data_IF_485067598946
#
_entry.id   IF_485067598946
#
_cell.length_a   1.000
_cell.length_b   1.000
_cell.length_c   1.000
_cell.angle_alpha   90.00
_cell.angle_beta   90.00
_cell.angle_gamma   90.00
#
_symmetry.space_group_name_H-M   'P 1'
#
loop_
_entity.id
_entity.type
_entity.pdbx_description
1 polymer ?
#
# COMPACT_ATOMS: atom_id res chain seq x y z
N UNK A 1 -27.08 0.42 -11.11
CA UNK A 1 -26.77 0.35 -12.42
C UNK A 1 -25.69 -0.42 -11.95
N UNK A 2 -25.41 -1.78 -12.67
CA UNK A 2 -24.19 -2.11 -12.96
C UNK A 2 -23.40 -1.22 -13.26
N UNK A 3 -22.38 -0.87 -12.37
CA UNK A 3 -21.12 -0.15 -12.99
C UNK A 3 -20.25 -1.26 -13.24
N UNK A 4 -20.33 -1.50 -14.59
CA UNK A 4 -19.34 -2.04 -15.04
C UNK A 4 -18.22 -1.50 -15.11
N UNK A 5 -17.30 -1.93 -14.13
CA UNK A 5 -16.21 -0.62 -13.34
C UNK A 5 -14.98 -1.26 -14.36
N UNK A 6 -14.46 -0.75 -15.62
CA UNK A 6 -13.52 -1.42 -16.45
C UNK A 6 -11.87 -1.42 -15.67
N UNK A 7 -12.23 -2.78 -14.96
CA UNK A 7 -10.51 -2.87 -14.74
C UNK A 7 -9.45 -2.60 -15.57
N UNK A 8 -8.68 -1.21 -15.44
CA UNK A 8 -8.09 -1.14 -16.81
C UNK A 8 -7.22 -2.39 -16.92
N UNK A 9 -7.10 -2.48 -18.55
CA UNK A 9 -6.66 -3.40 -18.61
C UNK A 9 -4.95 -2.98 -18.91
N UNK A 10 -4.27 -2.38 -17.83
CA UNK A 10 -2.91 -2.64 -17.45
C UNK A 10 -2.05 -4.16 -17.26
N UNK A 11 -2.83 -5.21 -17.58
CA UNK A 11 -2.57 -6.22 -18.16
C UNK A 11 -1.67 -6.69 -18.95
N UNK A 12 -1.90 -5.76 -20.63
CA UNK A 12 -0.58 -6.15 -21.25
C UNK A 12 0.53 -4.86 -21.12
N UNK A 13 0.56 -3.72 -20.42
CA UNK A 13 1.90 -3.64 -20.09
C UNK A 13 2.89 -3.94 -19.29
N UNK A 14 2.02 -4.71 -18.29
CA UNK A 14 3.30 -5.55 -17.25
C UNK A 14 3.37 -6.52 -18.14
N UNK A 15 3.24 -7.49 -18.72
CA UNK A 15 3.14 -8.52 -19.33
C UNK A 15 4.44 -8.68 -20.18
N UNK A 16 4.28 -7.80 -21.28
CA UNK A 16 4.98 -7.27 -22.50
C UNK A 16 6.77 -7.36 -22.26
N UNK A 17 7.07 -6.48 -20.83
CA UNK A 17 8.01 -5.78 -20.42
C UNK A 17 8.76 -7.17 -19.54
N UNK A 18 8.05 -7.94 -18.47
CA UNK A 18 8.58 -8.96 -18.03
C UNK A 18 8.92 -9.92 -18.35
N UNK A 19 7.64 -10.38 -19.26
CA UNK A 19 8.05 -11.68 -20.39
C UNK A 19 9.60 -11.63 -21.24
N UNK A 20 9.51 -10.04 -21.47
CA UNK A 20 10.90 -9.88 -22.41
C UNK A 20 12.00 -10.11 -21.16
N UNK A 21 12.01 -9.74 -20.53
CA UNK A 21 13.46 -9.76 -19.40
C UNK A 21 13.22 -11.02 -19.07
N UNK A 22 12.45 -12.32 -18.73
CA UNK A 22 12.39 -13.89 -18.50
C UNK A 22 13.35 -14.21 -19.81
N UNK A 23 12.41 -14.01 -20.57
CA UNK A 23 12.89 -14.53 -21.83
C UNK A 23 14.19 -14.13 -22.38
N UNK A 24 14.92 -12.96 -22.32
CA UNK A 24 16.28 -12.89 -22.07
C UNK A 24 17.38 -13.54 -21.44
N UNK A 25 16.66 -12.96 -19.90
CA UNK A 25 17.73 -14.42 -19.20
C UNK A 25 17.55 -16.12 -18.94
N UNK A 26 16.59 -16.23 -19.55
CA UNK A 26 16.44 -17.72 -19.92
C UNK A 26 17.16 -17.88 -21.65
N UNK A 27 17.07 -16.98 -22.58
CA UNK A 27 18.44 -17.69 -23.57
C UNK A 27 19.58 -17.10 -23.20
N UNK A 28 20.18 -16.29 -22.28
CA UNK A 28 21.13 -16.22 -21.57
C UNK A 28 22.11 -17.53 -20.80
N UNK A 29 21.19 -17.63 -20.07
CA UNK A 29 21.63 -19.40 -19.26
C UNK A 29 21.58 -20.22 -20.62
N UNK A 30 21.17 -20.11 -21.25
CA UNK A 30 21.33 -21.32 -22.44
C UNK A 30 22.61 -21.24 -23.25
N UNK A 31 23.06 -20.11 -23.94
CA UNK A 31 24.17 -19.96 -24.43
C UNK A 31 25.48 -20.21 -23.96
N UNK A 32 25.70 -20.49 -22.59
CA UNK A 32 27.49 -20.70 -21.25
C UNK A 32 27.23 -22.49 -21.54
N UNK A 33 26.66 -23.20 -22.34
CA UNK A 33 26.84 -24.91 -21.90
C UNK A 33 27.30 -25.45 -23.17
N UNK A 34 28.90 -25.28 -23.44
CA UNK A 34 29.26 -26.25 -24.12
C UNK A 34 29.76 -27.89 -23.67
N UNK A 35 28.53 -28.55 -24.27
CA UNK A 35 29.11 -30.47 -24.00
C UNK A 35 30.14 -30.60 -22.89
N UNK A 36 29.61 -31.41 -21.63
CA UNK A 36 29.54 -32.82 -21.40
C UNK A 36 28.26 -33.30 -21.05
N UNK A 37 28.17 -34.79 -21.61
CA UNK A 37 26.73 -35.38 -21.11
C UNK A 37 25.88 -35.56 -20.13
N UNK A 38 25.13 -34.71 -20.20
CA UNK A 38 23.97 -34.76 -19.13
C UNK A 38 22.94 -36.24 -19.14
N UNK A 39 23.10 -37.00 -18.01
CA UNK A 39 21.47 -37.73 -17.54
C UNK A 39 20.25 -36.88 -17.38
N UNK A 40 19.27 -37.47 -18.23
CA UNK A 40 17.99 -36.50 -18.36
C UNK A 40 17.67 -36.49 -16.83
N UNK A 41 18.03 -35.10 -17.20
CA UNK A 41 17.25 -34.26 -15.90
C UNK A 41 15.81 -34.52 -15.77
N UNK A 42 15.16 -34.48 -14.86
CA UNK A 42 13.55 -35.04 -14.85
C UNK A 42 12.89 -33.66 -14.73
N UNK A 43 12.30 -33.20 -15.56
CA UNK A 43 11.31 -32.38 -16.16
C UNK A 43 10.49 -31.16 -14.94
N UNK A 44 10.77 -32.07 -13.55
CA UNK A 44 9.86 -31.66 -12.61
C UNK A 44 11.07 -30.79 -11.72
N UNK A 45 12.22 -30.51 -11.74
CA UNK A 45 13.64 -29.88 -10.96
C UNK A 45 13.66 -28.36 -11.89
N UNK A 46 13.19 -28.63 -13.00
CA UNK A 46 12.48 -26.77 -13.51
C UNK A 46 11.61 -26.36 -12.75
N UNK A 47 10.35 -27.14 -12.41
CA UNK A 47 9.46 -25.99 -11.63
C UNK A 47 9.98 -25.34 -10.47
N UNK A 48 11.33 -25.93 -9.70
CA UNK A 48 11.65 -25.71 -8.22
C UNK A 48 12.77 -24.47 -8.22
N UNK A 49 12.81 -23.86 -9.56
CA UNK A 49 13.74 -22.37 -9.37
C UNK A 49 12.76 -21.33 -9.76
N UNK A 50 11.78 -20.92 -10.44
CA UNK A 50 10.92 -20.30 -10.14
C UNK A 50 11.11 -19.48 -8.45
N UNK A 51 11.87 -18.39 -8.21
CA UNK A 51 11.75 -17.46 -7.22
C UNK A 51 10.20 -18.12 -6.24
N UNK A 52 9.77 -18.23 -5.48
CA UNK A 52 8.46 -18.90 -4.37
C UNK A 52 8.08 -17.40 -4.33
N UNK A 53 8.98 -15.73 -4.17
CA UNK A 53 8.40 -14.39 -4.29
C UNK A 53 7.99 -14.44 -5.34
N UNK A 54 8.46 -14.62 -6.71
CA UNK A 54 7.85 -14.52 -8.35
C UNK A 54 6.84 -15.02 -8.15
N UNK A 55 6.02 -15.73 -7.88
CA UNK A 55 4.62 -16.28 -7.97
C UNK A 55 3.33 -15.61 -7.51
N UNK A 56 4.51 -14.72 -6.51
CA UNK A 56 2.93 -14.05 -5.61
C UNK A 56 2.11 -12.93 -6.58
N UNK A 57 1.51 -12.29 -5.90
CA UNK A 57 0.44 -11.65 -6.62
C UNK A 57 0.90 -10.46 -6.35
N UNK A 58 1.52 -9.88 -5.11
CA UNK A 58 2.48 -8.78 -5.13
C UNK A 58 3.65 -8.94 -6.16
N UNK A 59 4.10 -9.83 -6.40
CA UNK A 59 5.63 -9.58 -7.57
C UNK A 59 4.62 -8.84 -8.62
N UNK A 60 3.92 -10.48 -9.50
CA UNK A 60 3.35 -9.76 -10.22
C UNK A 60 2.66 -8.16 -10.53
N UNK A 61 1.96 -8.05 -9.76
CA UNK A 61 1.03 -6.77 -9.92
C UNK A 61 1.14 -5.59 -8.97
N UNK A 62 1.70 -5.75 -8.41
CA UNK A 62 2.12 -4.75 -7.33
C UNK A 62 3.78 -5.05 -6.88
N UNK A 63 4.87 -4.70 -7.66
CA UNK A 63 5.81 -4.33 -7.99
C UNK A 63 6.30 -3.37 -9.29
N UNK A 64 6.93 -2.46 -8.93
CA UNK A 64 6.80 -1.10 -9.90
C UNK A 64 8.55 -0.44 -10.28
N UNK A 65 8.58 0.05 -10.82
CA UNK A 65 9.13 1.33 -11.25
C UNK A 65 8.94 2.48 -10.67
N UNK A 66 10.53 3.59 -10.15
CA UNK A 66 9.87 5.05 -9.61
C UNK A 66 9.24 5.62 -10.87
N UNK A 67 9.44 5.18 -12.30
CA UNK A 67 8.78 5.94 -12.64
C UNK A 67 7.25 5.34 -13.14
N UNK A 68 7.43 4.58 -13.67
CA UNK A 68 5.76 3.74 -13.81
C UNK A 68 4.62 4.02 -12.33
N UNK A 69 5.21 4.09 -11.46
CA UNK A 69 4.42 4.75 -9.96
C UNK A 69 4.05 6.28 -10.51
N UNK A 70 4.91 6.98 -10.77
CA UNK A 70 4.70 8.21 -10.76
C UNK A 70 3.40 8.38 -11.82
N UNK A 71 3.49 7.98 -13.26
CA UNK A 71 2.91 7.89 -14.12
C UNK A 71 1.15 7.53 -13.91
N UNK A 72 1.18 6.51 -13.31
CA UNK A 72 -0.05 5.87 -12.78
C UNK A 72 -1.23 6.98 -11.78
N UNK A 73 -0.11 7.28 -11.06
CA UNK A 73 -0.49 8.34 -10.19
C UNK A 73 -1.37 9.93 -11.08
N UNK A 74 -0.06 10.17 -11.92
CA UNK A 74 -0.58 11.66 -12.65
C UNK A 74 -1.75 10.61 -13.57
N UNK A 75 -1.96 10.05 -14.18
CA UNK A 75 -2.99 9.44 -15.06
C UNK A 75 -4.57 9.25 -14.05
N UNK A 76 -4.18 8.40 -13.40
CA UNK A 76 -5.44 8.50 -11.85
C UNK A 76 -6.15 9.96 -11.84
N UNK A 77 -5.00 11.11 -11.06
CA UNK A 77 -5.27 12.02 -10.66
C UNK A 77 -5.83 12.92 -12.17
N UNK A 78 -5.47 12.73 -13.41
CA UNK A 78 -5.92 13.45 -14.06
C UNK A 78 -6.97 12.84 -14.51
N UNK A 79 -7.68 11.70 -14.83
CA UNK A 79 -8.48 10.74 -14.74
C UNK A 79 -9.89 11.36 -13.86
N UNK A 80 -9.67 11.63 -12.81
CA UNK A 80 -10.80 11.72 -11.77
C UNK A 80 -10.35 13.23 -11.67
N UNK A 81 -9.75 14.35 -12.04
CA UNK A 81 -10.17 15.63 -12.04
C UNK A 81 -11.13 15.82 -13.33
N UNK A 82 -11.18 15.14 -14.36
CA UNK A 82 -11.85 15.72 -15.55
C UNK A 82 -12.80 14.87 -15.12
N UNK A 83 -13.05 13.68 -14.38
CA UNK A 83 -14.56 12.97 -14.46
C UNK A 83 -15.18 14.05 -12.53
N UNK A 84 -14.65 14.78 -11.90
CA UNK A 84 -15.36 15.53 -10.80
C UNK A 84 -15.70 17.13 -11.56
N UNK A 85 -14.62 17.71 -12.48
CA UNK A 85 -14.87 18.80 -13.06
C UNK A 85 -16.55 18.19 -13.87
N UNK A 86 -16.64 17.35 -14.35
CA UNK A 86 -17.84 16.99 -15.21
C UNK A 86 -18.99 17.08 -14.22
N UNK A 87 -18.95 16.32 -13.36
CA UNK A 87 -19.92 16.17 -11.67
C UNK A 87 -20.44 17.38 -11.17
N UNK A 88 -19.34 18.29 -11.28
CA UNK A 88 -19.43 20.03 -10.50
C UNK A 88 -20.05 20.50 -11.63
N UNK A 89 -19.90 20.58 -12.77
CA UNK A 89 -20.94 21.24 -13.79
C UNK A 89 -22.01 20.37 -13.75
N UNK A 90 -22.58 19.53 -13.39
CA UNK A 90 -24.04 18.71 -13.31
C UNK A 90 -24.42 19.14 -12.48
N UNK A 91 -23.76 19.76 -11.42
CA UNK A 91 -24.53 19.70 -9.82
C UNK A 91 -24.86 20.94 -10.20
N UNK A 92 -23.92 22.20 -10.43
CA UNK A 92 -24.16 23.56 -10.66
C UNK A 92 -25.35 24.17 -11.54
N UNK A 93 -25.54 22.77 -12.74
CA UNK A 93 -26.55 22.93 -13.97
C UNK A 93 -27.99 22.29 -12.88
N UNK A 94 -27.61 21.41 -12.15
CA UNK A 94 -29.09 21.05 -11.56
C UNK A 94 -29.59 22.32 -10.38
N UNK A 95 -28.36 23.06 -9.70
CA UNK A 95 -28.95 23.79 -8.72
C UNK A 95 -29.43 25.01 -9.55
N UNK A 96 -29.12 25.60 -11.00
CA UNK A 96 -29.60 26.35 -11.66
C UNK A 96 -30.89 26.44 -12.14
N UNK A 97 -30.95 25.00 -12.42
CA UNK A 97 -32.54 24.65 -13.10
C UNK A 97 -33.65 24.84 -11.66
N UNK A 98 -32.72 24.79 -10.29
CA UNK A 98 -34.23 24.52 -8.86
C UNK A 98 -34.15 26.32 -8.58
N UNK A 99 -32.45 27.44 -8.77
CA UNK A 99 -32.55 28.51 -8.08
C UNK A 99 -31.39 29.23 -9.65
N UNK A 100 -32.56 30.32 -10.12
CA UNK A 100 -32.24 31.01 -11.11
C UNK A 100 -31.06 32.23 -10.46
N UNK A 101 -30.72 32.13 -9.30
CA UNK A 101 -29.64 33.18 -8.79
C UNK A 101 -28.67 33.03 -8.46
N UNK A 102 -27.88 31.24 -8.79
CA UNK A 102 -26.74 30.83 -8.20
C UNK A 102 -25.65 31.53 -9.19
N UNK A 103 -24.98 31.78 -8.20
CA UNK A 103 -23.20 32.14 -8.60
C UNK A 103 -22.86 31.35 -9.66
N UNK A 104 -21.68 32.37 -11.21
CA UNK A 104 -20.92 31.13 -11.74
C UNK A 104 -20.01 30.55 -10.83
N UNK A 105 -19.80 29.58 -12.00
CA UNK A 105 -18.41 28.17 -11.49
C UNK A 105 -17.36 29.18 -10.96
N UNK A 106 -16.22 28.80 -9.83
CA UNK A 106 -15.21 29.57 -9.34
C UNK A 106 -14.28 28.70 -10.22
N UNK A 107 -13.14 28.49 -10.54
CA UNK A 107 -12.14 27.89 -10.88
C UNK A 107 -11.53 27.01 -9.77
N UNK A 108 -11.74 26.06 -9.39
CA UNK A 108 -11.58 24.93 -8.27
C UNK A 108 -9.97 24.70 -8.63
N UNK A 109 -9.63 24.65 -7.10
CA UNK A 109 -8.16 24.35 -7.19
C UNK A 109 -8.35 22.78 -6.68
N UNK A 110 -7.84 21.53 -7.65
CA UNK A 110 -7.89 20.91 -7.73
C UNK A 110 -6.55 20.01 -6.85
N UNK A 111 -6.80 18.91 -6.00
CA UNK A 111 -5.38 18.64 -5.43
C UNK A 111 -4.47 17.75 -6.67
N UNK A 112 -2.99 17.88 -6.83
CA UNK A 112 -2.26 17.26 -7.36
C UNK A 112 -1.78 16.08 -6.65
N UNK A 113 -1.31 15.15 -7.91
CA UNK A 113 -1.08 13.68 -7.24
C UNK A 113 -0.04 13.86 -5.73
N UNK A 114 1.19 14.76 -5.81
CA UNK A 114 1.92 15.24 -5.08
C UNK A 114 0.94 15.52 -3.31
N UNK A 115 -0.11 16.19 -3.39
CA UNK A 115 -0.53 16.33 -2.45
C UNK A 115 -1.44 15.15 -2.14
N UNK A 116 -2.06 14.35 -2.96
CA UNK A 116 -2.44 12.95 -2.79
C UNK A 116 -1.54 12.11 -1.63
N UNK A 117 -0.35 12.15 -2.60
CA UNK A 117 0.68 11.35 -1.93
C UNK A 117 1.06 11.79 -0.40
N UNK A 118 1.18 13.42 -0.04
CA UNK A 118 1.86 13.94 1.45
C UNK A 118 0.91 13.31 2.25
N UNK A 119 -1.00 13.45 1.32
CA UNK A 119 -2.07 13.12 2.51
C UNK A 119 -2.11 11.46 2.90
N UNK A 120 -2.14 10.67 1.97
CA UNK A 120 -1.48 9.52 2.01
C UNK A 120 -0.67 9.14 2.94
N UNK A 121 0.51 9.38 3.23
CA UNK A 121 1.55 9.09 3.79
C UNK A 121 1.30 10.18 5.56
N UNK A 122 0.39 10.85 5.73
CA UNK A 122 -0.29 10.92 6.93
C UNK A 122 -1.18 9.93 7.42
N UNK A 123 -2.14 9.79 6.80
CA UNK A 123 -2.88 8.37 7.34
C UNK A 123 -2.25 7.32 7.22
N UNK A 124 -1.23 6.88 6.66
CA UNK A 124 -0.76 5.88 7.29
C UNK A 124 0.16 5.78 8.20
N UNK A 125 0.91 6.99 8.61
CA UNK A 125 0.93 6.95 10.18
C UNK A 125 0.17 6.79 11.01
N UNK A 126 -1.03 7.18 10.86
CA UNK A 126 -2.03 6.87 11.64
C UNK A 126 -2.78 5.48 12.09
N UNK A 127 -2.48 4.40 11.32
CA UNK A 127 -2.53 2.97 11.15
C UNK A 127 -2.16 2.66 12.77
N UNK A 128 -0.97 2.98 13.12
CA UNK A 128 -0.20 3.02 13.98
C UNK A 128 -0.78 3.09 15.45
N UNK A 129 -1.14 4.37 15.28
CA UNK A 129 -2.21 4.14 16.52
C UNK A 129 -3.43 3.82 16.74
N UNK A 130 -4.04 3.34 15.62
CA UNK A 130 -4.99 2.57 15.66
C UNK A 130 -4.58 1.08 16.17
N UNK A 131 -3.96 0.61 15.66
CA UNK A 131 -3.44 -0.66 16.03
C UNK A 131 -2.97 -0.94 17.41
N UNK A 132 -2.30 -0.01 18.11
CA UNK A 132 -1.59 0.44 19.30
C UNK A 132 -3.23 0.11 20.00
N UNK A 133 -3.98 1.26 19.81
CA UNK A 133 -5.27 1.30 20.69
C UNK A 133 -6.14 -0.08 20.97
N UNK A 134 -6.34 -1.17 19.25
CA UNK A 134 -7.27 -2.15 18.97
C UNK A 134 -5.86 -3.09 19.86
N UNK A 135 -4.57 -2.82 19.99
CA UNK A 135 -3.76 -4.13 20.19
C UNK A 135 -3.31 -4.94 19.39
N UNK A 136 -3.63 -4.54 18.11
CA UNK A 136 -3.40 -5.53 16.65
C UNK A 136 -1.93 -5.76 16.70
N UNK A 137 -1.80 -7.27 15.85
CA UNK A 137 -0.86 -7.69 15.60
C UNK A 137 -0.17 -6.74 14.50
N UNK A 138 1.26 -6.81 14.61
CA UNK A 138 2.20 -5.87 13.23
C UNK A 138 1.68 -6.49 12.23
N UNK A 139 1.23 -7.78 12.09
CA UNK A 139 0.78 -8.42 10.62
C UNK A 139 -0.34 -7.30 9.89
N UNK A 140 -1.59 -7.27 11.00
CA UNK A 140 -2.87 -6.66 10.73
C UNK A 140 -2.54 -5.05 10.34
N UNK A 141 -1.37 -4.48 10.88
CA UNK A 141 -1.24 -3.01 10.79
C UNK A 141 -0.33 -2.74 9.18
N UNK A 142 0.48 -3.84 8.88
CA UNK A 142 1.45 -4.38 7.72
C UNK A 142 0.52 -4.27 6.42
N UNK A 143 -0.36 -5.21 6.67
CA UNK A 143 -1.52 -5.49 5.48
C UNK A 143 -2.30 -4.22 5.44
N UNK A 144 -2.61 -3.77 6.29
CA UNK A 144 -3.90 -2.25 6.42
C UNK A 144 -3.04 -1.35 5.75
N UNK A 145 -1.57 -0.94 6.09
CA UNK A 145 -1.20 -0.04 5.47
C UNK A 145 -0.87 -0.24 3.79
N UNK A 146 -0.44 -1.76 3.26
CA UNK A 146 -0.59 -2.18 2.21
C UNK A 146 -1.89 -2.09 1.06
N UNK A 147 -2.39 -2.47 2.13
CA UNK A 147 -4.12 -2.21 1.37
C UNK A 147 -4.69 -0.66 1.28
N UNK A 148 -4.33 -0.12 2.36
CA UNK A 148 -4.91 1.41 2.08
C UNK A 148 -3.61 2.13 0.79
N UNK A 149 -2.25 1.85 0.62
CA UNK A 149 -1.92 2.43 -0.31
C UNK A 149 -2.14 1.60 -2.12
N UNK A 150 -2.47 0.15 -2.15
CA UNK A 150 -3.16 -0.26 -3.15
C UNK A 150 -4.13 0.25 -3.71
N UNK A 151 -4.76 0.59 -2.49
CA UNK A 151 -6.14 1.24 -3.20
C UNK A 151 -6.22 2.67 -3.71
N UNK A 152 -5.12 3.65 -2.66
CA UNK A 152 -5.24 5.11 -3.53
C UNK A 152 -4.20 4.89 -4.25
N UNK A 153 -3.52 4.00 -4.84
CA UNK A 153 -2.34 4.21 -6.27
C UNK A 153 -3.50 3.97 -7.21
N UNK A 154 -4.79 3.68 -7.41
CA UNK A 154 -5.66 3.31 -8.55
C UNK A 154 -7.30 4.19 -8.19
N UNK A 155 -7.65 4.70 -7.07
CA UNK A 155 -8.64 5.86 -6.57
C UNK A 155 -7.65 7.15 -6.21
N UNK A 156 -8.85 7.99 -5.90
CA UNK A 156 -8.34 10.08 -5.53
C UNK A 156 -9.24 9.61 -4.27
N UNK A 157 -8.40 10.68 -3.35
CA UNK A 157 -8.87 10.83 -2.05
C UNK A 157 -10.01 11.99 -2.37
N UNK A 158 -10.14 12.33 -3.94
CA UNK A 158 -11.46 13.31 -4.20
C UNK A 158 -12.51 12.78 -3.81
N UNK A 159 -13.03 11.35 -4.31
CA UNK A 159 -14.24 10.28 -4.54
C UNK A 159 -14.25 10.07 -2.96
N UNK A 160 -13.02 9.16 -2.63
CA UNK A 160 -13.10 8.41 -1.47
C UNK A 160 -12.53 9.07 -0.20
N UNK A 161 -13.07 9.12 1.30
CA UNK A 161 -12.53 10.09 2.33
C UNK A 161 -11.70 8.72 2.62
N UNK A 162 -10.03 9.31 2.91
CA UNK A 162 -9.10 8.75 3.43
C UNK A 162 -9.50 8.01 4.79
N UNK A 163 -10.45 8.41 5.76
CA UNK A 163 -11.00 8.23 7.04
C UNK A 163 -11.25 6.87 6.56
N UNK A 164 -12.58 6.86 5.68
CA UNK A 164 -13.34 5.96 5.69
C UNK A 164 -12.34 4.41 5.12
N UNK A 165 -11.90 4.85 4.29
CA UNK A 165 -10.91 3.73 3.84
C UNK A 165 -10.05 3.59 4.73
N UNK A 166 -9.52 4.49 5.36
CA UNK A 166 -8.28 3.71 6.50
C UNK A 166 -9.32 2.68 7.78
N UNK A 167 -10.39 2.99 7.65
CA UNK A 167 -11.14 2.13 8.69
C UNK A 167 -11.21 0.30 7.58
N UNK A 168 -11.67 0.62 7.05
CA UNK A 168 -12.29 -0.62 6.00
C UNK A 168 -11.31 -1.15 5.81
N UNK A 169 -9.50 -0.59 5.34
CA UNK A 169 -8.64 -1.39 4.99
C UNK A 169 -7.95 -2.01 6.36
N UNK A 170 -8.36 -1.41 7.75
CA UNK A 170 -8.16 -2.07 9.06
C UNK A 170 -8.72 -3.30 9.14
N UNK A 171 -10.30 -2.78 8.93
CA UNK A 171 -11.52 -4.51 9.52
C UNK A 171 -10.81 -5.66 8.16
N UNK A 172 -10.89 -5.35 6.96
CA UNK A 172 -9.92 -6.07 6.01
C UNK A 172 -9.34 -7.19 6.76
N UNK A 173 -7.86 -6.16 6.55
CA UNK A 173 -6.65 -6.76 7.23
C UNK A 173 -6.94 -7.68 8.40
N UNK A 174 -7.83 -7.49 9.46
CA UNK A 174 -8.49 -8.03 10.62
C UNK A 174 -8.62 -9.60 9.80
N UNK A 175 -9.71 -9.48 9.29
CA UNK A 175 -10.39 -10.41 8.74
C UNK A 175 -8.95 -11.71 7.46
N UNK A 176 -8.44 -10.84 6.96
CA UNK A 176 -7.02 -11.36 6.32
C UNK A 176 -6.16 -12.17 7.06
N UNK A 177 -6.11 -11.38 8.29
CA UNK A 177 -4.94 -11.87 8.71
C UNK A 177 -5.18 -12.68 10.34
N UNK A 178 -6.04 -13.40 10.13
CA UNK A 178 -7.20 -14.00 11.04
C UNK A 178 -6.94 -13.37 12.56
N UNK A 179 -7.40 -12.49 12.75
CA UNK A 179 -7.46 -11.03 13.76
C UNK A 179 -9.19 -10.79 14.10
N UNK A 180 -10.11 -11.62 14.72
CA UNK A 180 -11.42 -11.18 14.30
C UNK A 180 -11.55 -10.05 14.98
N UNK A 181 -12.33 -8.86 14.83
CA UNK A 181 -13.08 -8.06 15.81
C UNK A 181 -14.31 -7.70 14.88
N UNK A 182 -15.59 -7.36 15.61
CA UNK A 182 -16.86 -6.96 15.65
C UNK A 182 -16.82 -5.72 14.73
N UNK A 183 -17.57 -5.65 13.75
CA UNK A 183 -17.43 -4.09 12.78
C UNK A 183 -17.71 -2.79 14.17
N UNK A 184 -19.13 -3.72 14.83
CA UNK A 184 -19.41 -2.68 15.79
C UNK A 184 -18.47 -1.92 16.78
N UNK A 185 -17.97 -3.12 17.31
CA UNK A 185 -16.70 -3.05 18.44
C UNK A 185 -15.95 -1.95 17.62
N UNK A 186 -15.28 -2.22 16.50
CA UNK A 186 -14.28 -1.41 16.00
C UNK A 186 -14.75 0.44 15.86
N UNK A 187 -15.80 0.22 15.32
CA UNK A 187 -16.92 1.49 15.02
C UNK A 187 -16.76 2.38 16.33
N UNK A 188 -17.01 2.06 17.77
CA UNK A 188 -17.60 2.23 18.92
C UNK A 188 -16.27 2.61 19.43
N UNK A 189 -15.15 2.51 19.24
CA UNK A 189 -13.91 2.59 19.66
C UNK A 189 -12.99 4.14 18.89
N UNK A 190 -13.74 4.43 17.60
CA UNK A 190 -12.96 5.51 16.65
C UNK A 190 -14.45 6.68 17.07
N UNK A 191 -13.61 7.90 16.81
CA UNK A 191 -14.17 9.12 17.58
C UNK A 191 -14.53 9.21 16.39
N UNK A 192 -15.93 10.42 16.07
CA UNK A 192 -17.19 10.31 14.89
C UNK A 192 -16.42 9.55 13.79
N UNK A 193 -17.16 7.89 14.23
CA UNK A 193 -17.02 6.44 13.19
C UNK A 193 -18.04 7.19 12.14
N UNK A 194 -17.60 6.93 10.85
CA UNK A 194 -18.67 6.50 10.04
C UNK A 194 -19.97 5.84 10.29
N UNK A 195 -21.20 5.92 9.58
CA UNK A 195 -21.85 4.49 10.13
C UNK A 195 -21.15 3.03 9.59
N UNK A 196 -21.71 2.06 10.10
CA UNK A 196 -21.50 0.65 9.81
C UNK A 196 -21.48 0.10 8.47
N UNK A 197 -23.21 0.80 7.93
CA UNK A 197 -23.51 0.26 6.63
C UNK A 197 -22.45 0.65 5.48
N UNK A 198 -21.97 2.26 5.33
CA UNK A 198 -20.62 2.81 4.97
C UNK A 198 -19.09 2.13 4.65
N UNK A 199 -18.99 1.13 5.91
CA UNK A 199 -18.16 0.62 5.70
C UNK A 199 -18.02 -0.50 4.92
N UNK A 200 -19.51 -1.56 5.18
CA UNK A 200 -19.94 -2.84 4.13
C UNK A 200 -19.67 -2.74 3.09
N UNK A 201 -20.14 -0.81 2.35
CA UNK A 201 -20.12 -0.84 1.01
C UNK A 201 -18.65 -0.76 0.65
N UNK A 202 -17.81 -0.10 0.85
CA UNK A 202 -16.76 0.25 0.97
C UNK A 202 -15.98 -0.69 0.88
N UNK A 203 -16.11 -2.36 1.75
CA UNK A 203 -15.56 -3.43 1.78
C UNK A 203 -15.24 -4.07 0.53
N UNK A 204 -16.42 -3.93 -0.04
CA UNK A 204 -16.11 -4.76 -1.80
C UNK A 204 -15.24 -3.77 -2.91
N UNK A 205 -15.29 -2.67 -2.71
CA UNK A 205 -14.86 -1.41 -3.57
C UNK A 205 -13.74 -1.89 -3.38
N UNK A 206 -13.23 -1.72 -2.00
CA UNK A 206 -11.61 -1.40 -1.74
C UNK A 206 -11.02 -3.20 -2.05
N UNK A 207 -12.05 -4.34 -1.95
CA UNK A 207 -11.58 -5.09 -2.17
C UNK A 207 -10.99 -5.66 -3.85
N UNK A 208 -11.99 -4.87 -4.63
CA UNK A 208 -11.81 -4.65 -6.24
C UNK A 208 -10.87 -4.16 -6.53
N UNK A 209 -10.47 -2.57 -5.69
CA UNK A 209 -9.56 -2.14 -5.97
C UNK A 209 -8.22 -2.63 -5.38
N UNK A 210 -7.99 -3.27 -4.68
CA UNK A 210 -7.15 -4.54 -4.00
C UNK A 210 -7.12 -5.68 -5.28
N UNK A 211 -7.62 -5.60 -6.36
CA UNK A 211 -7.55 -6.57 -7.19
C UNK A 211 -7.78 -8.38 -6.52
N UNK A 212 -8.62 -8.25 -5.22
CA UNK A 212 -8.80 -9.23 -4.37
C UNK A 212 -7.31 -10.07 -4.11
N UNK A 213 -6.49 -9.38 -4.18
CA UNK A 213 -4.98 -10.06 -3.80
C UNK A 213 -4.93 -9.69 -2.17
N UNK A 214 -5.42 -10.46 -1.47
CA UNK A 214 -5.52 -10.53 0.11
C UNK A 214 -4.23 -10.95 0.82
N UNK A 215 -3.35 -11.91 0.02
CA UNK A 215 -2.02 -12.11 0.75
C UNK A 215 -1.00 -10.99 0.38
N UNK A 216 -0.43 -10.48 1.32
CA UNK A 216 0.55 -9.54 1.87
C UNK A 216 2.26 -10.28 2.40
N UNK A 217 3.10 -9.81 1.68
CA UNK A 217 4.47 -10.25 1.89
C UNK A 217 4.95 -9.07 2.81
N UNK A 218 5.11 -9.12 4.11
CA UNK A 218 5.80 -8.12 4.83
C UNK A 218 7.39 -8.32 5.56
N UNK A 219 7.94 -7.07 5.10
CA UNK A 219 9.03 -6.64 5.42
C UNK A 219 9.65 -7.89 6.55
N UNK A 220 8.55 -8.21 7.77
CA UNK A 220 8.44 -8.47 9.20
C UNK A 220 9.14 -10.00 9.44
N UNK A 221 8.38 -11.00 8.12
CA UNK A 221 8.90 -12.16 8.31
C UNK A 221 10.13 -12.48 7.13
N UNK A 222 11.03 -11.81 6.49
CA UNK A 222 12.04 -12.07 6.73
C UNK A 222 13.02 -11.37 7.22
N UNK A 223 13.10 -10.48 8.08
CA UNK A 223 13.14 -9.96 9.03
C UNK A 223 13.82 -10.97 10.22
N UNK A 224 12.56 -11.77 10.73
CA UNK A 224 12.23 -12.50 11.90
C UNK A 224 13.35 -13.81 10.87
N UNK A 225 13.28 -14.45 9.46
CA UNK A 225 14.42 -14.99 8.92
C UNK A 225 15.92 -14.92 8.27
N UNK A 226 16.34 -13.06 8.21
CA UNK A 226 17.64 -12.89 8.40
C UNK A 226 18.08 -13.27 9.79
N UNK A 227 17.38 -12.83 10.73
CA UNK A 227 17.95 -13.03 12.51
C UNK A 227 18.35 -14.58 12.51
N UNK A 228 17.39 -15.67 12.01
CA UNK A 228 17.97 -16.98 12.55
C UNK A 228 18.61 -17.48 12.02
N UNK A 229 18.78 -16.26 10.48
CA UNK A 229 19.95 -17.38 9.75
C UNK A 229 21.39 -16.80 10.17
N UNK A 230 21.18 -15.28 10.46
CA UNK A 230 22.27 -14.85 10.70
C UNK A 230 23.22 -15.23 12.49
N UNK A 231 21.89 -15.82 12.87
CA UNK A 231 22.38 -16.67 14.04
C UNK A 231 22.89 -18.16 13.74
N UNK A 232 22.71 -18.42 12.60
CA UNK A 232 23.10 -19.97 11.90
C UNK A 232 24.96 -19.96 12.02
N UNK A 233 25.18 -18.48 10.77
CA UNK A 233 26.05 -17.85 10.39
C UNK A 233 27.17 -17.92 11.05
N UNK A 234 26.55 -17.01 12.58
CA UNK A 234 27.02 -17.02 13.76
C UNK A 234 27.92 -18.21 14.24
N UNK A 235 27.33 -19.14 14.56
CA UNK A 235 27.21 -20.06 15.27
C UNK A 235 28.11 -21.21 13.99
N UNK A 236 28.41 -21.24 13.29
CA UNK A 236 28.66 -22.51 12.50
C UNK A 236 29.67 -23.28 13.23
N UNK A 237 29.76 -24.78 12.11
CA UNK A 237 30.52 -25.88 12.68
C UNK A 237 31.37 -26.00 13.18
N UNK A 238 32.30 -24.89 12.86
CA UNK A 238 34.03 -24.84 13.67
C UNK A 238 33.79 -24.12 15.08
N UNK A 239 33.06 -23.77 15.11
CA UNK A 239 32.96 -22.65 16.59
C UNK A 239 31.87 -23.69 17.72
N UNK A 240 32.55 -24.52 18.16
CA UNK A 240 32.19 -25.36 19.01
C UNK A 240 32.54 -24.88 20.76
N UNK A 241 32.96 -23.36 20.91
CA UNK A 241 33.35 -22.76 22.04
C UNK A 241 31.93 -21.84 21.82
N UNK A 242 30.51 -22.39 22.24
CA UNK A 242 29.74 -20.50 22.57
C UNK A 242 30.65 -20.03 23.86
N UNK A 243 31.37 -19.11 23.28
CA UNK A 243 31.77 -18.07 24.01
C UNK A 243 30.65 -17.27 24.64
N UNK A 244 30.49 -17.65 25.75
CA UNK A 244 29.19 -16.83 26.75
C UNK A 244 30.05 -15.20 27.06
N UNK A 245 30.99 -14.49 26.31
CA UNK A 245 31.48 -13.46 26.73
C UNK A 245 31.13 -12.85 25.02
N UNK A 246 30.57 -13.64 24.18
CA UNK A 246 30.61 -13.16 22.75
C UNK A 246 29.06 -12.01 22.81
N UNK A 247 29.61 -10.66 22.56
CA UNK A 247 28.66 -9.61 22.16
C UNK A 247 28.04 -9.55 21.29
N UNK A 248 28.70 -10.36 19.97
CA UNK A 248 27.99 -10.81 18.72
C UNK A 248 26.45 -10.82 19.17
N UNK A 249 26.35 -12.03 19.42
CA UNK A 249 25.05 -12.64 19.79
C UNK A 249 23.97 -11.22 20.56
N UNK A 250 24.52 -11.17 21.68
CA UNK A 250 23.83 -9.55 22.24
C UNK A 250 23.50 -8.41 20.95
N UNK A 251 24.50 -8.36 20.62
CA UNK A 251 24.49 -6.70 19.47
C UNK A 251 23.35 -7.36 18.43
N UNK A 252 23.33 -8.68 17.64
CA UNK A 252 22.11 -8.89 16.76
C UNK A 252 21.25 -9.07 17.53
N UNK A 253 20.69 -9.78 18.43
CA UNK A 253 19.40 -9.60 19.64
C UNK A 253 19.23 -7.92 19.56
N UNK A 254 19.95 -7.21 19.89
CA UNK A 254 19.85 -5.54 19.82
C UNK A 254 19.59 -4.58 18.62
N UNK A 255 20.46 -5.68 17.22
CA UNK A 255 19.91 -4.56 15.85
C UNK A 255 18.40 -5.21 15.38
N UNK A 256 18.29 -6.66 15.68
CA UNK A 256 17.00 -7.26 15.39
C UNK A 256 15.79 -6.25 16.07
N UNK A 257 15.72 -6.24 17.13
CA UNK A 257 14.64 -5.13 18.07
C UNK A 257 15.07 -3.89 17.50
N UNK A 258 16.02 -3.16 17.20
CA UNK A 258 16.21 -1.77 16.57
C UNK A 258 15.33 -1.93 14.99
N UNK A 259 15.93 -2.69 14.62
CA UNK A 259 15.30 -3.02 12.79
C UNK A 259 13.62 -3.04 12.80
N UNK A 260 12.85 -3.32 13.85
CA UNK A 260 11.41 -3.38 14.08
C UNK A 260 11.19 -1.60 13.24
N UNK A 261 12.02 -1.12 14.55
CA UNK A 261 11.20 0.52 14.26
C UNK A 261 11.48 1.05 12.74
N UNK A 262 12.70 0.48 12.17
CA UNK A 262 12.90 0.81 10.44
C UNK A 262 11.96 0.14 9.20
N UNK A 263 11.86 -1.36 10.15
CA UNK A 263 10.97 -2.07 8.96
C UNK A 263 9.17 -0.98 9.22
N UNK A 264 8.92 -0.29 10.01
CA UNK A 264 7.84 0.19 10.26
C UNK A 264 7.98 1.56 9.62
N UNK A 265 8.68 2.25 9.74
CA UNK A 265 9.16 2.83 8.39
C UNK A 265 9.07 2.49 7.02
N UNK A 266 9.44 1.47 6.73
CA UNK A 266 9.52 1.13 5.39
C UNK A 266 8.06 1.14 4.54
N UNK A 267 7.25 0.63 5.62
CA UNK A 267 6.14 0.57 5.43
C UNK A 267 5.51 1.61 4.81
N UNK A 268 6.03 2.97 5.49
CA UNK A 268 5.88 4.36 4.60
C UNK A 268 5.97 4.88 3.59
N UNK A 269 5.65 5.53 2.39
CA UNK A 269 6.06 5.49 1.64
C UNK A 269 5.56 4.38 -0.16
N UNK A 270 7.09 4.91 -0.53
CA UNK A 270 6.93 3.88 -1.76
C UNK A 270 7.67 2.36 -1.78
N UNK A 271 8.81 2.38 -0.86
CA UNK A 271 9.35 1.40 -0.76
C UNK A 271 8.84 -0.14 -0.91
N UNK A 272 7.73 -0.34 -0.76
CA UNK A 272 7.27 -2.03 -0.97
C UNK A 272 6.64 -2.09 -2.14
N UNK A 273 6.71 -1.05 -2.96
CA UNK A 273 5.83 -0.87 -4.80
C UNK A 273 7.34 -1.05 -5.58
N UNK A 274 8.45 -0.72 -4.70
CA UNK A 274 9.43 -0.79 -5.40
C UNK A 274 10.46 -2.12 -5.12
N UNK A 275 10.75 -2.45 -4.06
CA UNK A 275 11.45 -3.64 -3.50
C UNK A 275 11.22 -4.29 -3.44
N UNK A 276 12.11 -5.72 -3.02
CA UNK A 276 11.40 -7.11 -2.34
C UNK A 276 11.35 -6.89 -1.01
N UNK A 277 10.57 -7.45 0.04
CA UNK A 277 10.27 -7.36 1.25
C UNK A 277 11.66 -7.85 1.98
N UNK A 278 12.31 -9.12 0.94
CA UNK A 278 13.55 -9.63 1.77
C UNK A 278 14.81 -8.30 1.45
N UNK A 279 14.81 -7.77 0.44
CA UNK A 279 15.84 -6.28 0.45
C UNK A 279 15.33 -5.47 1.55
N UNK A 280 14.22 -4.95 1.55
CA UNK A 280 13.86 -4.07 2.99
C UNK A 280 14.12 -4.26 3.69
N UNK A 281 14.01 -6.13 4.40
CA UNK A 281 14.08 -5.91 5.72
C UNK A 281 16.11 -6.17 6.22
N UNK A 282 16.48 -6.75 5.15
CA UNK A 282 18.04 -6.76 4.80
C UNK A 282 18.79 -4.87 5.39
N UNK A 283 17.99 -4.18 4.72
CA UNK A 283 18.58 -2.78 4.56
C UNK A 283 17.72 -1.99 5.96
N UNK A 284 16.67 -2.73 6.33
CA UNK A 284 16.34 -2.05 8.29
C UNK A 284 17.42 -2.94 8.89
N UNK A 285 17.88 -3.84 8.49
CA UNK A 285 19.10 -4.77 9.38
C UNK A 285 20.23 -3.73 9.34
N UNK A 286 20.78 -3.50 8.22
CA UNK A 286 21.71 -2.70 7.79
C UNK A 286 21.67 -1.11 8.93
N UNK A 287 21.16 -0.31 8.68
CA UNK A 287 20.32 0.53 8.93
C UNK A 287 20.07 0.47 10.55
N UNK A 288 19.97 -0.23 11.44
CA UNK A 288 20.01 -0.96 12.86
C UNK A 288 21.63 -1.32 12.89
N UNK A 289 22.15 -2.09 12.30
CA UNK A 289 23.41 -2.30 12.72
C UNK A 289 24.54 -1.34 13.27
N UNK A 290 24.34 -0.05 12.05
CA UNK A 290 25.28 1.67 12.20
C UNK A 290 24.64 1.43 13.43
N UNK A 291 23.70 1.70 14.37
CA UNK A 291 23.60 1.98 15.46
C UNK A 291 24.13 1.09 16.93
N UNK A 292 23.92 0.02 16.09
CA UNK A 292 24.66 -1.09 17.81
C UNK A 292 25.82 -1.45 17.54
N UNK A 293 26.75 -1.10 16.53
CA UNK A 293 27.61 -1.93 16.21
C UNK A 293 27.98 -3.06 15.42
N UNK A 294 26.85 -3.33 14.77
CA UNK A 294 26.90 -5.02 13.87
C UNK A 294 27.04 -5.13 12.99
N UNK A 295 27.32 -3.68 12.25
CA UNK A 295 27.67 -3.66 10.84
C UNK A 295 28.68 -4.73 10.25
N UNK A 296 29.97 -4.83 10.96
CA UNK A 296 30.62 -5.63 10.02
C UNK A 296 30.54 -7.41 10.22
N UNK A 297 30.14 -7.24 10.87
CA UNK A 297 29.23 -8.68 11.32
C UNK A 297 28.41 -9.00 9.91
N UNK A 298 27.83 -8.06 9.91
CA UNK A 298 26.29 -8.33 8.52
C UNK A 298 26.86 -7.82 7.54
N UNK A 299 28.06 -7.10 7.53
CA UNK A 299 29.11 -6.84 5.96
C UNK A 299 29.56 -8.42 5.58
N UNK A 300 29.75 -9.20 6.14
CA UNK A 300 30.29 -10.24 6.42
C UNK A 300 29.29 -11.47 5.90
N UNK A 301 28.14 -11.61 6.64
CA UNK A 301 27.35 -12.00 5.79
C UNK A 301 26.45 -11.92 5.12
N UNK A 302 26.68 -10.25 4.25
CA UNK A 302 25.99 -10.39 2.74
C UNK A 302 27.10 -10.66 1.84
N UNK A 303 28.47 -10.60 1.91
CA UNK A 303 29.09 -11.01 1.46
C UNK A 303 29.20 -12.36 1.20
N UNK A 304 28.96 -12.94 2.63
CA UNK A 304 28.74 -14.52 2.34
C UNK A 304 27.45 -15.37 1.34
N UNK A 305 26.46 -14.10 1.01
CA UNK A 305 25.15 -14.38 0.28
C UNK A 305 25.35 -14.19 -1.21
N UNK A 306 26.21 -13.43 -1.35
CA UNK A 306 26.88 -13.03 -2.19
C UNK A 306 27.70 -13.69 -3.00
N UNK A 307 28.80 -14.56 -2.27
CA UNK A 307 29.72 -15.15 -3.20
C UNK A 307 29.58 -16.09 -4.26
N UNK A 308 28.68 -16.85 -4.56
CA UNK A 308 28.47 -17.43 -5.94
C UNK A 308 27.27 -16.56 -7.11
N UNK A 309 27.19 -15.39 -6.73
CA UNK A 309 26.74 -14.67 -7.96
C UNK A 309 27.55 -14.00 -8.80
N UNK A 310 27.59 -13.76 -9.76
CA UNK A 310 28.33 -12.71 -10.72
C UNK A 310 28.80 -10.92 -9.90
N UNK A 311 29.90 -10.59 -9.61
CA UNK A 311 30.46 -9.21 -9.15
C UNK A 311 29.16 -7.99 -9.86
N UNK A 312 28.60 -8.04 -11.09
CA UNK A 312 27.61 -6.95 -11.26
C UNK A 312 26.44 -6.95 -10.84
N UNK A 313 25.91 -8.17 -10.46
CA UNK A 313 24.26 -8.45 -9.95
C UNK A 313 24.60 -8.41 -7.96
N UNK A 314 25.83 -8.35 -7.68
CA UNK A 314 26.80 -8.51 -6.43
C UNK A 314 26.18 -6.83 -6.07
N UNK A 315 26.67 -6.08 -7.07
CA UNK A 315 27.01 -4.52 -6.86
C UNK A 315 25.67 -4.07 -7.05
N UNK A 316 25.53 -4.56 -7.79
CA UNK A 316 23.50 -4.07 -8.15
C UNK A 316 22.59 -4.39 -6.89
N UNK A 317 22.59 -5.14 -6.56
CA UNK A 317 22.32 -5.34 -5.04
C UNK A 317 22.51 -4.60 -3.95
N UNK A 318 23.60 -4.17 -4.04
CA UNK A 318 24.38 -3.68 -3.02
C UNK A 318 24.09 -2.15 -3.04
N UNK A 319 23.69 -1.69 -4.05
CA UNK A 319 23.02 -0.14 -4.32
C UNK A 319 21.91 -0.20 -3.98
N UNK A 320 20.86 -1.38 -4.30
CA UNK A 320 19.53 -1.40 -3.98
C UNK A 320 19.15 -1.61 -2.67
N UNK A 321 19.97 -1.73 -1.53
CA UNK A 321 20.17 -1.90 -0.92
C UNK A 321 20.78 -0.49 0.12
N UNK A 322 21.58 0.15 -0.37
CA UNK A 322 22.08 1.33 0.29
C UNK A 322 20.95 2.50 -0.19
N UNK A 323 20.21 2.28 -1.37
CA UNK A 323 18.93 3.18 -1.70
C UNK A 323 17.84 3.32 -0.90
N UNK A 324 17.32 2.22 -0.23
CA UNK A 324 16.71 1.42 0.45
C UNK A 324 16.63 1.94 1.74
N UNK A 325 18.27 1.92 2.54
CA UNK A 325 18.49 2.93 4.04
C UNK A 325 18.62 4.15 3.70
N UNK A 326 19.22 4.79 2.85
CA UNK A 326 18.79 6.00 2.23
C UNK A 326 17.39 6.77 2.51
N UNK A 327 16.93 6.09 1.79
CA UNK A 327 14.94 6.25 1.99
C UNK A 327 14.57 6.31 3.09
N UNK A 328 15.00 5.00 3.98
CA UNK A 328 14.74 5.54 5.73
C UNK A 328 15.04 5.87 6.70
N UNK A 329 16.28 6.62 5.93
CA UNK A 329 16.96 7.78 6.69
C UNK A 329 16.52 8.86 6.61
N UNK A 330 16.06 9.31 5.60
CA UNK A 330 15.52 10.54 5.13
C UNK A 330 13.68 10.37 5.26
N UNK A 331 13.03 9.53 6.26
CA UNK A 331 11.74 9.58 6.37
C UNK A 331 11.79 10.70 7.22
N UNK A 332 10.60 11.75 7.02
CA UNK A 332 10.41 12.83 7.81
C UNK A 332 8.84 12.78 7.96
N UNK A 333 8.48 12.51 9.14
CA UNK A 333 6.86 12.27 9.59
C UNK A 333 6.31 13.53 9.27
N UNK A 334 5.33 13.44 8.52
CA UNK A 334 4.29 14.97 8.07
C UNK A 334 3.52 15.32 9.36
N UNK A 335 3.74 16.62 9.52
CA UNK A 335 3.25 17.76 10.32
C UNK A 335 1.71 17.67 10.16
N UNK A 336 0.98 17.49 11.08
CA UNK A 336 -0.73 17.38 11.17
C UNK A 336 -0.91 19.09 10.68
N UNK A 337 -0.17 19.98 10.77
CA UNK A 337 -0.83 21.32 10.07
C UNK A 337 -0.62 21.03 8.79
N UNK A 338 0.63 21.04 7.82
CA UNK A 338 0.78 20.84 6.73
C UNK A 338 -0.75 20.03 5.88
N UNK A 339 -1.00 18.67 6.83
CA UNK A 339 -2.11 17.84 6.29
C UNK A 339 -2.70 18.57 6.23
N UNK A 340 -3.53 18.96 7.68
CA UNK A 340 -4.46 19.64 7.53
C UNK A 340 -5.24 20.60 6.05
N UNK A 341 -3.50 21.56 5.69
CA UNK A 341 -4.25 22.41 4.83
C UNK A 341 -4.63 21.49 3.52
N UNK A 342 -3.73 20.31 3.14
CA UNK A 342 -4.13 19.40 1.86
C UNK A 342 -5.69 18.74 2.16
N UNK A 343 -6.17 18.41 3.95
CA UNK A 343 -7.21 18.15 4.01
C UNK A 343 -8.81 18.74 3.43
N UNK A 344 -8.42 20.24 3.87
CA UNK A 344 -9.08 21.87 3.56
C UNK A 344 -9.14 21.47 2.09
N UNK A 345 -7.80 21.52 1.31
CA UNK A 345 -8.16 21.75 -0.26
C UNK A 345 -8.86 20.36 -0.55
N UNK A 346 -8.85 18.92 -0.38
CA UNK A 346 -9.47 18.23 -0.55
C UNK A 346 -10.93 18.05 -0.25
N UNK A 347 -12.01 18.82 0.83
CA UNK A 347 -12.62 19.30 1.03
C UNK A 347 -13.59 20.02 -0.13
N UNK A 348 -12.58 20.85 -0.25
CA UNK A 348 -13.06 22.15 -2.00
C UNK A 348 -13.10 21.12 -2.90
N UNK A 349 -12.25 20.23 -2.91
CA UNK A 349 -12.50 19.76 -4.39
C UNK A 349 -13.10 17.83 -3.86
N UNK A 350 -13.97 18.03 -3.83
CA UNK A 350 -14.35 16.27 -3.06
C UNK A 350 -15.61 16.50 -4.19
N UNK A 351 -15.49 15.29 -5.14
CA UNK A 351 -16.20 14.55 -5.99
C UNK A 351 -18.42 15.02 -5.54
N UNK A 352 -19.06 15.72 -6.12
CA UNK A 352 -20.20 15.67 -5.59
C UNK A 352 -20.97 14.48 -5.77
N UNK A 353 -20.59 13.68 -6.41
CA UNK A 353 -21.32 12.15 -6.98
C UNK A 353 -20.89 11.07 -6.04
N UNK A 354 -19.70 11.45 -4.66
CA UNK A 354 -19.82 11.05 -3.92
C UNK A 354 -19.48 11.54 -2.22
N UNK A 355 -20.35 12.31 -2.48
CA UNK A 355 -20.76 13.34 -1.29
C UNK A 355 -22.24 12.96 -1.10
N UNK A 356 -22.60 12.25 0.18
CA UNK A 356 -24.12 11.84 0.90
C UNK A 356 -24.99 13.38 0.84
N UNK A 357 -24.13 14.74 1.04
CA UNK A 357 -24.40 16.13 1.17
C UNK A 357 -24.86 16.87 0.16
N UNK A 358 -24.54 16.35 -1.28
CA UNK A 358 -24.62 16.43 -2.38
C UNK A 358 -26.38 15.92 -2.76
N UNK A 359 -26.54 17.09 -3.75
CA UNK A 359 -27.90 16.95 -4.69
C UNK A 359 -27.81 15.72 -5.34
N UNK A 360 -26.80 15.51 -6.59
CA UNK A 360 -26.41 14.98 -7.04
C UNK A 360 -25.87 13.41 -6.46
N UNK A 361 -25.69 12.75 -5.34
CA UNK A 361 -25.81 12.03 -5.21
C UNK A 361 -26.79 11.88 -4.68
N UNK A 362 -27.32 12.24 -3.88
CA UNK A 362 -28.89 12.22 -3.71
C UNK A 362 -29.96 11.67 -4.88
N UNK A 363 -30.60 12.41 -5.68
CA UNK A 363 -30.44 11.97 -7.10
C UNK A 363 -29.94 10.73 -7.93
N UNK A 364 -28.66 10.19 -7.33
CA UNK A 364 -28.46 9.39 -8.05
C UNK A 364 -28.96 7.76 -7.11
N UNK A 365 -29.30 8.01 -6.25
CA UNK A 365 -29.68 6.84 -5.61
C UNK A 365 -31.26 6.85 -5.25
N UNK A 366 -32.18 8.36 -5.11
CA UNK A 366 -33.09 8.14 -4.69
C UNK A 366 -34.16 8.31 -6.02
N UNK A 367 -33.36 8.74 -7.53
CA UNK A 367 -33.67 9.03 -8.31
C UNK A 367 -34.32 7.56 -9.17
N UNK A 368 -33.86 6.93 -8.93
CA UNK A 368 -33.83 5.35 -9.06
C UNK A 368 -35.41 4.35 -8.22
N UNK A 369 -35.79 5.38 -6.90
CA UNK A 369 -37.05 5.24 -6.56
C UNK A 369 -38.18 5.74 -6.85
N UNK A 370 -37.98 6.90 -7.48
CA UNK A 370 -39.05 7.64 -8.06
C UNK A 370 -39.67 7.58 -9.38
N UNK A 371 -39.09 6.17 -10.10
CA UNK A 371 -39.97 5.50 -10.94
C UNK A 371 -41.02 4.66 -10.10
N UNK A 372 -41.33 4.79 -8.52
CA UNK A 372 -42.08 3.18 -8.47
C UNK A 372 -42.69 3.91 -6.65
N UNK A 373 -43.23 5.48 -6.59
CA UNK A 373 -43.26 6.04 -5.93
C UNK A 373 -43.83 7.63 -6.09
N UNK A 374 -44.43 7.59 -7.24
CA UNK A 374 -45.44 8.93 -7.31
C UNK A 374 -46.92 8.39 -6.52
N UNK A 375 -46.67 8.62 -5.37
CA UNK A 375 -47.84 9.00 -4.49
C UNK A 375 -47.25 9.20 -2.87
N UNK A 376 -47.86 10.66 -2.65
CA UNK A 376 -47.68 11.32 -1.31
C UNK A 376 -46.50 11.25 -0.59
N UNK A 377 -45.44 12.91 -0.57
CA UNK A 377 -45.30 13.33 0.72
C UNK A 377 -44.98 14.74 0.72
N UNK A 378 -46.42 15.27 0.97
CA UNK A 378 -46.21 16.82 1.42
C UNK A 378 -45.18 17.43 1.67
N UNK A 379 -45.13 18.61 1.76
CA UNK A 379 -44.21 20.04 1.75
C UNK A 379 -44.03 19.80 3.29
N UNK A 380 -44.67 19.31 4.58
CA UNK A 380 -44.73 19.68 5.82
C UNK A 380 -43.64 19.42 6.41
N UNK A 381 -42.51 18.63 6.59
CA UNK A 381 -41.26 18.25 7.46
C UNK A 381 -40.35 19.53 7.62
N UNK A 382 -40.05 20.11 7.26
CA UNK A 382 -38.84 21.28 6.64
C UNK A 382 -39.01 22.45 7.80
N UNK A 383 -39.41 22.10 9.18
CA UNK A 383 -39.80 23.31 10.23
C UNK A 383 -38.86 23.31 11.55
N UNK A 384 -38.19 21.37 11.76
CA UNK A 384 -37.87 21.19 12.99
C UNK A 384 -36.22 20.56 13.39
N UNK A 385 -35.50 21.52 12.39
CA UNK A 385 -34.09 21.49 12.68
C UNK A 385 -33.31 22.42 12.90
N UNK A 386 -33.30 23.35 13.01
CA UNK A 386 -33.26 24.63 13.29
C UNK A 386 -32.94 24.84 14.76
N UNK A 387 -33.57 24.26 15.34
CA UNK A 387 -32.88 24.13 17.40
C UNK A 387 -32.75 23.06 17.76
N UNK A 388 -31.46 22.86 17.97
CA UNK A 388 -31.24 21.95 19.04
C UNK A 388 -29.61 21.80 18.90
#
# INVERSE_FOLDING_TARGET
MESSIIIPSNISINRNNKNQEIQKETKENNNNSSSKEKQPKNEYENFHLANLYEQTSQFRHWLFTKEELNDIREEVNREVIAEVEKNIKREWEYQKQINNNIEPLKPINFMTADDQKILALFYETKFFDYCRVFKFNINVLATSIIYFKRFYLYCSMMQYAPKNILLTCLFLACKSENSYIALDELLKKVPKSPPPETIKELELIVSQNIRFEYQIQSPFWALHGFYLDIQAYLNGPDKNSVNLEDNSQRRLLQTYKSSHEYAFISLYGDLIFLYWPSQIALACLMAASRNTGFSKDLEGYIDNLVKDQSSEKADEFRNHLIEIETSLSQFIKIEKSKAALIERKRLGCQDPAFNPKSKLYRKQIYGHEDENSESSISDDDMVEEEEK
#
